data_IF_723486155457
#
_entry.id   IF_723486155457
#
_cell.length_a   1.000
_cell.length_b   1.000
_cell.length_c   1.000
_cell.angle_alpha   90.00
_cell.angle_beta   90.00
_cell.angle_gamma   90.00
#
_symmetry.space_group_name_H-M   'P 1'
#
loop_
_entity.id
_entity.type
_entity.pdbx_description
1 polymer ?
#
# COMPACT_ATOMS: atom_id res chain seq x y z
N UNK A 1 -13.07 21.05 41.04
CA UNK A 1 -12.74 20.55 39.24
C UNK A 1 -11.94 19.46 39.03
N UNK A 2 -11.85 18.23 38.82
CA UNK A 2 -10.66 17.79 38.29
C UNK A 2 -10.79 17.51 36.74
N UNK A 3 -10.05 17.96 36.20
CA UNK A 3 -9.63 18.39 34.88
C UNK A 3 -9.54 16.34 34.32
N UNK A 4 -10.46 16.47 33.72
CA UNK A 4 -10.80 15.14 33.18
C UNK A 4 -9.66 14.73 31.70
N UNK A 5 -8.82 14.05 32.43
CA UNK A 5 -7.55 14.27 31.58
C UNK A 5 -7.68 12.89 30.67
N UNK A 6 -7.91 13.63 29.30
CA UNK A 6 -7.93 12.69 28.02
C UNK A 6 -6.28 11.88 27.54
N UNK A 7 -6.51 10.80 27.33
CA UNK A 7 -5.46 9.92 26.94
C UNK A 7 -4.71 10.81 25.35
N UNK A 8 -3.49 10.91 25.63
CA UNK A 8 -3.05 11.76 24.80
C UNK A 8 -1.40 10.55 24.27
N UNK A 9 -1.47 10.37 23.13
CA UNK A 9 -0.16 9.23 22.66
C UNK A 9 0.77 9.88 22.35
N UNK A 10 2.17 9.89 22.95
CA UNK A 10 3.23 10.69 23.05
C UNK A 10 3.79 10.16 21.28
N UNK A 11 3.60 9.01 20.82
CA UNK A 11 4.06 8.50 19.54
C UNK A 11 3.24 9.21 18.45
N UNK A 12 1.60 10.30 18.89
CA UNK A 12 0.71 10.38 17.78
C UNK A 12 1.79 10.88 16.09
N UNK A 13 2.92 12.25 16.35
CA UNK A 13 3.45 12.86 15.34
C UNK A 13 4.13 11.59 14.67
N UNK A 14 4.63 10.66 15.07
CA UNK A 14 5.13 9.44 14.57
C UNK A 14 4.31 8.16 13.80
N UNK A 15 3.06 8.06 13.94
CA UNK A 15 1.74 7.36 13.75
C UNK A 15 1.74 8.11 12.71
N UNK A 16 1.24 9.52 12.79
CA UNK A 16 0.71 10.28 11.47
C UNK A 16 2.14 10.30 10.39
N UNK A 17 3.35 10.36 10.07
CA UNK A 17 4.20 10.09 9.80
C UNK A 17 4.10 9.19 9.13
N UNK A 18 4.24 7.67 9.28
CA UNK A 18 4.10 6.84 8.80
C UNK A 18 2.70 6.61 8.32
N UNK A 19 1.53 7.05 8.54
CA UNK A 19 0.33 6.91 7.51
C UNK A 19 0.74 7.70 6.18
N UNK A 20 1.59 8.87 6.39
CA UNK A 20 1.34 9.76 5.25
C UNK A 20 2.50 9.06 4.07
N UNK A 21 3.34 8.33 4.89
CA UNK A 21 4.51 7.44 4.02
C UNK A 21 3.83 6.23 3.56
N UNK A 22 3.23 5.33 3.77
CA UNK A 22 2.04 4.43 3.67
C UNK A 22 1.05 5.21 2.62
N UNK A 23 0.32 6.20 2.84
CA UNK A 23 -0.39 6.97 1.91
C UNK A 23 0.63 7.24 0.65
N UNK A 24 1.27 7.56 0.62
CA UNK A 24 2.71 8.07 -0.75
C UNK A 24 2.66 6.89 -1.36
N UNK A 25 3.71 5.68 -1.07
CA UNK A 25 3.51 4.57 -1.27
C UNK A 25 2.80 3.94 -2.12
N UNK A 26 1.17 4.09 -1.73
CA UNK A 26 0.41 3.57 -2.28
C UNK A 26 -0.38 4.41 -3.35
N UNK A 27 -0.05 5.45 -3.70
CA UNK A 27 0.16 6.53 -4.78
C UNK A 27 0.70 6.26 -5.60
N UNK A 28 2.52 6.36 -5.27
CA UNK A 28 3.53 5.48 -6.14
C UNK A 28 3.30 4.77 -7.24
N UNK A 29 2.63 3.34 -6.30
CA UNK A 29 2.05 2.21 -6.80
C UNK A 29 1.16 2.09 -7.50
N UNK A 30 0.47 2.91 -7.45
CA UNK A 30 -0.99 3.26 -8.35
C UNK A 30 -0.43 3.71 -9.74
N UNK A 31 0.23 4.54 -9.69
CA UNK A 31 0.94 5.53 -10.71
C UNK A 31 1.68 4.09 -11.43
N UNK A 32 2.81 3.55 -11.23
CA UNK A 32 3.66 2.28 -11.23
C UNK A 32 2.62 1.38 -12.13
N UNK A 33 1.40 0.83 -11.53
CA UNK A 33 0.62 -0.26 -12.34
C UNK A 33 0.02 0.69 -13.54
N UNK A 34 -0.18 1.92 -13.42
CA UNK A 34 -0.93 2.36 -14.78
C UNK A 34 0.66 2.81 -15.78
N UNK A 35 1.56 2.86 -15.59
CA UNK A 35 2.22 2.67 -16.31
C UNK A 35 2.89 1.62 -16.64
N UNK A 36 2.76 0.39 -16.45
CA UNK A 36 2.96 -0.85 -16.32
C UNK A 36 2.08 -1.55 -17.11
N UNK A 37 0.42 -1.43 -17.06
CA UNK A 37 -0.28 -1.33 -17.84
C UNK A 37 -1.04 -0.72 -19.28
N UNK A 38 0.12 0.46 -19.14
CA UNK A 38 0.35 1.08 -20.20
C UNK A 38 1.19 -0.03 -21.16
N UNK A 39 2.13 -0.03 -20.67
CA UNK A 39 3.59 -0.50 -21.55
C UNK A 39 3.42 -2.14 -22.08
N UNK A 40 2.26 -3.33 -20.68
CA UNK A 40 2.29 -4.06 -21.55
C UNK A 40 1.06 -4.20 -22.66
N UNK A 41 -0.08 -3.26 -22.64
CA UNK A 41 -0.60 -3.06 -23.63
C UNK A 41 0.21 -2.61 -25.16
N UNK A 42 1.09 -1.92 -25.03
CA UNK A 42 2.12 -1.71 -25.73
C UNK A 42 2.78 -2.80 -26.56
N UNK A 43 3.91 -3.89 -25.64
CA UNK A 43 4.03 -5.40 -25.78
C UNK A 43 3.02 -6.05 -26.71
N UNK A 44 1.82 -6.48 -26.19
CA UNK A 44 1.07 -7.16 -26.78
C UNK A 44 -0.15 -6.34 -28.45
N UNK A 45 0.27 -5.39 -28.32
CA UNK A 45 -0.22 -4.58 -29.37
C UNK A 45 0.93 -4.65 -31.00
N UNK A 46 2.35 -4.65 -30.26
CA UNK A 46 3.62 -4.98 -31.10
C UNK A 46 3.28 -6.34 -31.52
N UNK A 47 3.39 -7.34 -30.55
CA UNK A 47 3.07 -8.91 -30.84
C UNK A 47 2.45 -9.22 -32.01
N UNK A 48 0.83 -8.40 -31.54
CA UNK A 48 -0.33 -9.04 -32.56
C UNK A 48 0.12 -8.14 -34.37
N UNK A 49 0.64 -7.43 -33.98
CA UNK A 49 0.98 -6.65 -35.67
C UNK A 49 1.98 -7.53 -36.07
N UNK A 50 3.39 -8.33 -35.71
CA UNK A 50 3.88 -8.62 -35.60
C UNK A 50 3.14 -10.02 -36.21
N UNK A 51 2.55 -10.49 -35.70
CA UNK A 51 1.27 -12.01 -35.74
C UNK A 51 1.02 -11.54 -37.25
N UNK A 52 0.30 -10.53 -37.21
CA UNK A 52 -0.88 -10.03 -38.82
C UNK A 52 0.41 -9.95 -39.98
N UNK A 53 1.56 -9.55 -39.01
CA UNK A 53 2.42 -9.81 -41.07
C UNK A 53 3.27 -10.85 -41.19
N UNK A 54 3.29 -11.91 -39.99
CA UNK A 54 3.50 -12.89 -40.61
C UNK A 54 3.04 -13.53 -41.24
N UNK A 55 1.48 -13.68 -40.74
CA UNK A 55 0.05 -14.35 -41.61
C UNK A 55 0.20 -13.49 -43.03
N UNK A 56 0.62 -12.15 -43.29
CA UNK A 56 0.32 -11.97 -44.41
C UNK A 56 1.75 -12.43 -45.50
N UNK A 57 2.75 -12.84 -44.62
CA UNK A 57 3.79 -13.32 -45.29
C UNK A 57 3.59 -14.93 -45.83
N UNK A 58 2.92 -15.14 -44.98
CA UNK A 58 2.57 -17.18 -44.76
C UNK A 58 1.33 -16.65 -46.50
N UNK A 59 0.17 -15.77 -46.54
CA UNK A 59 -0.67 -15.73 -47.37
C UNK A 59 -0.25 -15.60 -48.97
N UNK A 60 0.99 -15.06 -48.73
CA UNK A 60 1.69 -14.71 -50.18
C UNK A 60 2.42 -15.59 -50.93
N UNK A 61 2.68 -16.66 -49.74
CA UNK A 61 3.13 -17.89 -50.59
C UNK A 61 2.10 -18.92 -51.27
N UNK A 62 1.01 -18.65 -50.71
CA UNK A 62 0.02 -19.61 -51.55
C UNK A 62 -0.94 -18.49 -52.92
N UNK A 63 -0.23 -17.04 -53.32
CA UNK A 63 -1.05 -16.27 -54.15
C UNK A 63 -0.15 -16.91 -55.49
N UNK A 64 -1.18 -17.29 -56.50
CA UNK A 64 -0.83 -17.69 -57.89
C UNK A 64 -0.26 -16.92 -58.77
N UNK A 65 -0.72 -15.42 -58.19
CA UNK A 65 0.19 -14.18 -59.19
C UNK A 65 1.71 -13.87 -59.07
N UNK A 66 1.94 -13.06 -59.83
CA UNK A 66 3.51 -12.56 -59.23
C UNK A 66 3.60 -11.71 -58.08
N UNK A 67 4.62 -12.00 -57.12
CA UNK A 67 4.74 -11.49 -56.30
C UNK A 67 6.02 -9.83 -56.59
N UNK A 68 5.90 -8.82 -56.27
CA UNK A 68 6.92 -8.38 -56.20
C UNK A 68 7.58 -8.39 -55.29
N UNK A 69 9.00 -8.26 -55.78
CA UNK A 69 10.01 -8.39 -54.75
C UNK A 69 10.17 -7.59 -53.69
N UNK A 70 9.71 -6.16 -54.13
CA UNK A 70 9.52 -4.93 -53.32
C UNK A 70 8.47 -5.13 -52.31
N UNK A 71 7.43 -5.56 -52.31
CA UNK A 71 6.67 -5.84 -51.02
C UNK A 71 7.12 -7.03 -50.14
N UNK A 72 7.97 -8.20 -50.98
CA UNK A 72 8.63 -8.76 -49.49
C UNK A 72 9.60 -8.56 -49.21
N UNK A 73 10.19 -7.77 -49.87
CA UNK A 73 11.61 -7.29 -48.55
C UNK A 73 11.15 -6.06 -47.30
N UNK A 74 10.08 -5.46 -48.19
CA UNK A 74 9.38 -4.33 -47.07
C UNK A 74 8.58 -5.17 -46.00
N UNK A 75 8.09 -6.46 -46.35
CA UNK A 75 7.30 -6.93 -45.13
C UNK A 75 8.48 -8.06 -44.21
N UNK A 76 9.33 -8.39 -45.18
CA UNK A 76 10.29 -8.86 -44.24
C UNK A 76 10.78 -7.82 -43.48
N UNK A 77 11.86 -6.73 -43.34
CA UNK A 77 11.95 -5.76 -42.79
C UNK A 77 11.00 -5.36 -41.58
N UNK A 78 9.81 -4.95 -42.26
CA UNK A 78 8.11 -4.75 -41.34
C UNK A 78 8.72 -6.23 -39.83
N UNK A 79 8.45 -7.20 -40.43
CA UNK A 79 8.38 -8.50 -39.25
C UNK A 79 9.56 -8.02 -38.47
N UNK A 80 11.11 -7.79 -38.50
CA UNK A 80 11.88 -7.59 -38.17
C UNK A 80 11.96 -6.43 -37.34
N UNK A 81 11.69 -5.58 -37.72
CA UNK A 81 11.04 -3.99 -37.04
C UNK A 81 10.26 -4.08 -35.95
N UNK A 82 9.00 -4.96 -35.75
CA UNK A 82 8.64 -4.82 -35.01
C UNK A 82 8.84 -6.00 -33.83
N UNK A 83 9.71 -6.93 -34.47
CA UNK A 83 10.47 -8.30 -33.59
C UNK A 83 11.47 -7.07 -32.54
N UNK A 84 11.82 -6.56 -32.75
CA UNK A 84 13.09 -5.49 -32.28
C UNK A 84 12.50 -4.96 -31.22
N UNK A 85 11.38 -3.90 -31.94
CA UNK A 85 10.45 -3.34 -31.12
C UNK A 85 9.91 -3.56 -30.01
N UNK A 86 9.36 -5.24 -30.21
CA UNK A 86 8.31 -5.69 -29.14
C UNK A 86 9.53 -6.32 -28.14
N UNK A 87 10.60 -7.20 -28.38
CA UNK A 87 11.62 -6.92 -27.61
C UNK A 87 12.31 -5.73 -26.33
N UNK A 88 12.85 -4.81 -26.68
CA UNK A 88 13.08 -3.85 -26.23
C UNK A 88 11.54 -3.22 -24.82
N UNK A 89 10.26 -2.87 -25.88
CA UNK A 89 9.42 -3.11 -25.17
C UNK A 89 9.07 -4.34 -23.88
N UNK A 90 9.56 -5.08 -24.05
CA UNK A 90 9.43 -6.24 -23.04
C UNK A 90 10.49 -6.19 -21.73
N UNK A 91 11.80 -5.74 -22.21
CA UNK A 91 12.68 -5.27 -21.23
C UNK A 91 12.27 -3.82 -20.49
N UNK A 92 11.88 -2.84 -20.98
CA UNK A 92 11.06 -1.63 -20.42
C UNK A 92 10.11 -2.46 -19.52
N UNK A 93 9.39 -3.23 -20.07
CA UNK A 93 8.24 -3.52 -18.77
C UNK A 93 8.74 -4.65 -18.01
N UNK A 94 10.02 -5.59 -18.21
CA UNK A 94 10.44 -6.23 -17.33
C UNK A 94 10.94 -5.39 -15.61
N UNK A 95 11.72 -4.31 -16.59
CA UNK A 95 12.19 -3.23 -15.54
C UNK A 95 11.20 -2.74 -14.51
N UNK A 96 9.59 -1.80 -15.40
CA UNK A 96 8.72 -1.56 -14.59
C UNK A 96 8.45 -2.88 -13.89
N UNK A 97 8.44 -3.83 -14.11
CA UNK A 97 7.66 -5.24 -13.27
C UNK A 97 8.70 -4.94 -11.82
N UNK A 98 10.37 -5.40 -11.99
CA UNK A 98 11.03 -5.68 -10.81
C UNK A 98 10.62 -4.05 -9.70
N UNK A 99 10.73 -3.20 -10.69
CA UNK A 99 10.83 -1.82 -9.56
C UNK A 99 9.00 -1.84 -8.93
N UNK A 100 8.25 -1.96 -9.33
CA UNK A 100 7.43 -2.51 -8.84
C UNK A 100 6.94 -3.59 -7.55
N UNK A 101 7.68 -4.46 -7.97
CA UNK A 101 8.34 -5.42 -6.95
C UNK A 101 8.73 -4.62 -5.43
N UNK A 102 9.24 -4.08 -5.73
CA UNK A 102 10.27 -3.60 -5.23
C UNK A 102 9.46 -2.25 -4.26
N UNK A 103 8.38 -2.06 -4.97
CA UNK A 103 7.67 -0.59 -4.63
C UNK A 103 6.46 -1.21 -3.14
N UNK A 104 6.12 -2.94 -4.01
CA UNK A 104 5.38 -3.20 -3.14
C UNK A 104 5.84 -4.14 -1.98
N UNK A 105 7.34 -4.41 -1.82
CA UNK A 105 7.79 -4.73 -0.74
C UNK A 105 8.15 -3.66 0.19
N UNK A 106 8.10 -2.45 0.06
CA UNK A 106 8.57 -1.36 0.80
C UNK A 106 7.17 -1.02 1.80
N UNK A 107 5.76 -1.12 0.52
CA UNK A 107 5.09 -0.77 1.31
C UNK A 107 4.08 -2.03 2.43
N UNK A 108 4.56 -3.15 1.93
CA UNK A 108 4.25 -3.86 2.72
C UNK A 108 5.50 -3.78 4.21
N UNK A 109 6.32 -3.53 4.68
CA UNK A 109 7.09 -2.83 5.25
C UNK A 109 6.86 -1.62 6.12
N UNK A 110 6.32 -0.82 5.32
CA UNK A 110 5.90 0.83 5.86
C UNK A 110 4.00 0.05 6.87
N UNK A 111 3.52 -0.85 6.01
CA UNK A 111 1.97 -1.43 6.68
C UNK A 111 2.31 -1.80 8.06
N UNK A 112 3.50 -2.99 8.27
CA UNK A 112 4.06 -3.78 9.32
C UNK A 112 4.36 -2.73 10.36
N UNK A 113 5.20 -1.55 10.27
CA UNK A 113 5.86 -0.74 10.87
C UNK A 113 4.12 0.34 11.43
N UNK A 114 3.78 0.46 11.10
CA UNK A 114 2.23 1.56 11.19
C UNK A 114 1.90 0.57 12.30
N UNK A 115 0.83 -0.87 11.66
CA UNK A 115 0.48 -1.74 12.50
C UNK A 115 1.24 -1.79 13.74
N UNK A 116 2.60 -1.68 14.20
CA UNK A 116 3.14 -1.88 15.30
C UNK A 116 3.09 -0.76 16.41
N UNK A 117 3.20 0.17 15.29
CA UNK A 117 2.73 1.87 16.31
C UNK A 117 1.25 1.91 16.83
N UNK A 118 -0.05 1.18 15.30
CA UNK A 118 -1.08 1.27 16.38
C UNK A 118 -1.24 0.14 17.62
N UNK A 119 -0.49 -0.74 17.67
CA UNK A 119 -0.57 -1.82 18.46
C UNK A 119 -0.53 -1.42 20.17
N UNK A 120 0.90 -0.58 19.73
CA UNK A 120 1.28 -0.02 20.87
C UNK A 120 0.55 0.88 21.13
N UNK A 121 0.06 1.90 20.31
CA UNK A 121 -1.42 2.60 20.96
C UNK A 121 -2.48 2.40 21.59
N UNK A 122 -2.46 1.32 20.92
CA UNK A 122 -3.77 0.64 22.02
C UNK A 122 -3.45 0.22 23.23
N UNK A 123 -2.16 -0.66 23.06
CA UNK A 123 -1.69 -1.15 24.46
C UNK A 123 -1.99 0.28 25.67
N UNK A 124 -1.12 1.49 25.41
CA UNK A 124 -0.73 2.67 26.38
C UNK A 124 -2.22 3.04 26.54
N UNK A 125 -3.55 3.10 25.61
CA UNK A 125 -4.42 3.31 26.22
C UNK A 125 -5.18 2.76 27.12
N UNK A 126 -5.17 1.45 27.15
CA UNK A 126 -5.59 0.03 27.61
C UNK A 126 -5.00 0.59 29.11
N UNK A 127 -3.81 0.54 29.28
CA UNK A 127 -2.80 0.70 30.59
C UNK A 127 -3.60 2.16 31.39
N UNK A 128 -3.74 3.17 30.50
CA UNK A 128 -4.21 4.70 30.98
C UNK A 128 -5.76 4.41 31.38
N UNK A 129 -6.59 3.54 30.86
CA UNK A 129 -7.85 3.24 31.22
C UNK A 129 -7.68 2.45 32.47
N UNK A 130 -6.74 1.28 32.91
CA UNK A 130 -6.79 0.77 34.23
C UNK A 130 -5.94 1.79 35.29
N UNK A 131 -5.36 2.50 34.61
CA UNK A 131 -5.10 3.62 36.26
C UNK A 131 -5.73 4.37 36.05
N UNK A 132 -6.90 5.00 35.33
CA UNK A 132 -7.41 6.12 35.89
C UNK A 132 -8.56 5.49 36.58
N UNK A 133 -9.64 3.97 36.07
CA UNK A 133 -9.95 3.20 36.84
C UNK A 133 -9.76 2.86 38.66
N UNK A 134 -8.00 2.49 38.36
CA UNK A 134 -7.76 2.22 39.97
C UNK A 134 -7.64 3.47 40.42
N UNK A 135 -7.44 4.71 40.12
CA UNK A 135 -7.61 5.99 40.61
C UNK A 135 -9.17 6.68 41.38
N UNK A 136 -9.45 6.60 40.47
CA UNK A 136 -11.27 6.76 40.86
C UNK A 136 -11.61 5.41 41.72
N UNK A 137 -11.24 4.35 42.16
CA UNK A 137 -11.67 3.55 42.87
C UNK A 137 -10.84 4.06 44.10
N UNK A 138 -9.56 4.55 43.89
CA UNK A 138 -9.03 5.10 45.95
C UNK A 138 -9.45 6.35 46.26
N UNK A 139 -10.03 7.07 45.16
CA UNK A 139 -10.38 8.44 45.49
C UNK A 139 -12.03 7.82 46.50
N UNK A 140 -12.78 7.27 45.85
CA UNK A 140 -13.55 6.53 45.99
C UNK A 140 -14.02 5.71 47.90
N UNK A 141 -12.28 4.86 47.96
CA UNK A 141 -12.44 4.37 49.32
C UNK A 141 -11.78 5.59 50.00
N UNK A 142 -11.01 6.25 49.59
CA UNK A 142 -10.62 7.67 50.86
C UNK A 142 -11.69 8.57 50.70
N UNK A 143 -12.65 8.66 49.88
CA UNK A 143 -14.09 9.21 50.71
C UNK A 143 -14.98 8.51 51.37
N UNK A 144 -14.96 7.16 51.36
CA UNK A 144 -15.69 6.39 52.39
C UNK A 144 -15.33 6.14 53.82
N UNK A 145 -13.77 6.52 53.98
CA UNK A 145 -12.96 6.18 54.84
C UNK A 145 -13.23 7.60 55.75
N UNK A 146 -13.10 8.82 54.98
CA UNK A 146 -13.49 10.03 55.21
C UNK A 146 -14.91 10.09 56.11
N UNK A 147 -15.90 9.38 55.50
CA UNK A 147 -17.43 9.89 56.03
C UNK A 147 -17.45 8.97 57.12
N UNK A 148 -16.68 7.44 57.28
CA UNK A 148 -16.70 7.08 58.50
C UNK A 148 -15.90 7.69 59.58
N UNK A 149 -14.61 8.28 59.65
CA UNK A 149 -13.88 9.19 60.34
C UNK A 149 -14.84 9.77 60.88
N UNK A 150 -15.84 10.71 60.28
CA UNK A 150 -16.65 12.10 60.88
C UNK A 150 -17.62 11.42 61.21
N UNK A 151 -17.83 10.16 60.96
CA UNK A 151 -19.15 9.29 61.65
C UNK A 151 -18.93 9.71 63.25
N UNK A 152 -20.57 10.12 63.80
CA UNK A 152 -20.54 10.88 64.77
C UNK A 152 -19.98 10.38 66.19
N UNK A 153 -19.47 10.77 67.23
CA UNK A 153 -19.52 10.80 68.25
C UNK A 153 -20.56 10.84 69.36
N UNK A 154 -21.39 10.27 68.90
CA UNK A 154 -23.04 10.20 69.52
C UNK A 154 -23.15 8.77 69.39
N UNK A 155 -23.20 7.85 70.95
CA UNK A 155 -23.67 8.32 72.20
C UNK A 155 -22.85 7.25 73.06
N UNK A 156 -22.02 7.66 74.40
CA UNK A 156 -21.83 7.01 75.14
C UNK A 156 -21.45 7.84 76.33
N UNK A 157 -22.93 8.27 77.08
CA UNK A 157 -23.14 8.90 78.10
C UNK A 157 -24.77 9.04 78.28
N UNK A 158 -25.34 8.08 79.26
CA UNK A 158 -26.06 7.92 80.17
C UNK A 158 -26.95 6.83 80.16
#
# INVERSE_FOLDING_TARGET
MGSDRRFQYALQPMLLTRQWELDRLRSELGEMNTAWAAQDASVKALLQRQQASMQEWGGLEGATGPLSVDRFVMLARHIDDCGLQARRAQEALDALTQRRDELTDRLHLAQRALDAVQEHRGKMQLRFLQDRVSLDFKAADDQWGMSRATGPAYDSES
#
